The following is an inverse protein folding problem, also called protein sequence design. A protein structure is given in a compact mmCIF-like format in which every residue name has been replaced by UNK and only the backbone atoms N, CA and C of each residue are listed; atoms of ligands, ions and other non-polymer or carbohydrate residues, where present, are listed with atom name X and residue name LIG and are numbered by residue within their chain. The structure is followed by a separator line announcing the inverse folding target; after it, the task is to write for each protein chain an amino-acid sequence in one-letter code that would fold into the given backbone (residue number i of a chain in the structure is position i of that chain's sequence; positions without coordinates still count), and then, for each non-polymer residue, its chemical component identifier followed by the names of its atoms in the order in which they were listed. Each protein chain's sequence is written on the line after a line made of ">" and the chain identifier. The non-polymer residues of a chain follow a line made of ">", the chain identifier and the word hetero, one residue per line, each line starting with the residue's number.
data_IF_302923189526
#
_entry.id   IF_302923189526
#
_cell.length_a   1.000
_cell.length_b   1.000
_cell.length_c   1.000
_cell.angle_alpha   90.00
_cell.angle_beta   90.00
_cell.angle_gamma   90.00
#
_symmetry.space_group_name_H-M   'P 1'
#
loop_
_entity.id
_entity.type
_entity.pdbx_description
1 polymer ?
#
# COMPACT_ATOMS: atom_id res chain seq x y z
N UNK A 1 -41.93 -8.95 56.51
CA UNK A 1 -42.02 -9.41 55.47
C UNK A 1 -41.70 -7.79 54.23
N UNK A 2 -40.53 -8.23 53.91
CA UNK A 2 -39.86 -6.78 53.25
C UNK A 2 -39.55 -7.33 52.05
N UNK A 3 -39.97 -6.79 50.96
CA UNK A 3 -39.98 -6.80 49.76
C UNK A 3 -39.00 -5.44 49.57
N UNK A 4 -37.57 -5.77 48.71
CA UNK A 4 -36.98 -4.24 48.51
C UNK A 4 -37.41 -4.83 46.87
N UNK A 5 -37.68 -3.78 46.15
CA UNK A 5 -37.47 -3.45 44.69
C UNK A 5 -35.59 -2.98 44.48
N UNK A 6 -35.53 -3.91 43.55
CA UNK A 6 -33.88 -3.61 42.85
C UNK A 6 -34.27 -2.87 41.59
N UNK A 7 -34.14 -1.61 41.68
CA UNK A 7 -34.38 -0.60 40.32
C UNK A 7 -33.26 -1.25 39.62
N UNK A 8 -33.15 -1.66 38.59
CA UNK A 8 -32.22 -2.39 37.40
C UNK A 8 -31.82 -0.78 36.23
N UNK A 9 -30.63 -0.34 36.98
CA UNK A 9 -30.68 0.95 35.17
C UNK A 9 -29.57 -0.19 34.46
N UNK A 10 -30.27 0.23 33.64
CA UNK A 10 -30.04 -0.01 32.10
C UNK A 10 -29.05 0.87 31.52
N UNK A 11 -27.86 1.06 31.59
CA UNK A 11 -27.47 1.46 30.88
C UNK A 11 -27.21 1.57 29.80
N UNK A 12 -27.84 2.00 28.69
CA UNK A 12 -27.03 1.86 26.96
C UNK A 12 -26.56 2.42 26.65
N UNK A 13 -25.13 1.53 26.15
CA UNK A 13 -24.03 2.23 25.90
C UNK A 13 -24.19 2.31 23.82
N UNK A 14 -24.00 3.86 24.29
CA UNK A 14 -24.45 4.66 22.50
C UNK A 14 -22.96 4.82 21.65
N UNK A 15 -22.18 3.67 22.26
CA UNK A 15 -20.62 3.47 21.62
C UNK A 15 -20.49 3.18 20.33
N UNK A 16 -21.31 2.31 20.06
CA UNK A 16 -20.74 1.05 18.55
C UNK A 16 -21.08 2.13 17.09
N UNK A 17 -22.31 2.82 16.91
CA UNK A 17 -22.30 3.87 15.91
C UNK A 17 -21.14 4.35 15.15
N UNK A 18 -20.33 5.41 15.55
CA UNK A 18 -19.29 5.61 14.79
C UNK A 18 -17.75 5.15 15.26
N UNK A 19 -18.00 4.14 15.51
CA UNK A 19 -16.91 2.94 15.27
C UNK A 19 -17.04 1.91 13.87
N UNK A 20 -18.27 1.70 13.76
CA UNK A 20 -18.80 0.91 12.51
C UNK A 20 -18.66 2.01 11.41
N UNK A 21 -19.11 3.23 11.81
CA UNK A 21 -18.52 4.39 10.56
C UNK A 21 -17.08 5.03 9.84
N UNK A 22 -16.70 4.53 10.86
CA UNK A 22 -14.88 4.52 10.56
C UNK A 22 -14.45 3.54 9.99
N UNK A 23 -14.83 2.25 10.21
CA UNK A 23 -14.45 0.82 9.80
C UNK A 23 -14.78 1.04 8.18
N UNK A 24 -16.23 1.46 7.68
CA UNK A 24 -16.86 1.79 6.56
C UNK A 24 -15.81 2.35 5.65
N UNK A 25 -15.73 3.70 6.44
CA UNK A 25 -14.51 4.19 5.39
C UNK A 25 -13.36 4.05 5.06
N UNK A 26 -12.96 3.24 6.38
CA UNK A 26 -11.34 2.67 5.78
C UNK A 26 -11.36 1.28 4.65
N UNK A 27 -12.46 1.14 5.26
CA UNK A 27 -12.89 -0.38 3.81
C UNK A 27 -12.63 0.29 2.57
N UNK A 28 -13.60 0.75 2.45
CA UNK A 28 -13.78 1.75 0.96
C UNK A 28 -12.75 2.65 0.53
N UNK A 29 -11.76 3.50 1.37
CA UNK A 29 -10.10 3.71 1.44
C UNK A 29 -9.59 2.48 0.62
N UNK A 30 -9.19 1.41 1.64
CA UNK A 30 -8.47 0.27 1.50
C UNK A 30 -8.74 -0.33 0.09
N UNK A 31 -9.60 -0.10 -0.30
CA UNK A 31 -10.48 -1.23 -1.89
C UNK A 31 -10.38 -0.10 -2.42
N UNK A 32 -10.63 1.22 -2.73
CA UNK A 32 -10.22 2.27 -3.68
C UNK A 32 -8.62 2.55 -4.23
N UNK A 33 -7.36 2.07 -3.33
CA UNK A 33 -6.49 2.22 -3.11
C UNK A 33 -5.37 0.64 -3.60
N UNK A 34 -6.21 -0.24 -3.15
CA UNK A 34 -5.92 -1.34 -4.49
C UNK A 34 -6.80 -1.11 -5.38
N UNK A 35 -7.79 -0.95 -5.98
CA UNK A 35 -8.62 -0.83 -7.62
C UNK A 35 -7.47 -0.27 -8.25
N UNK A 36 -6.97 0.94 -7.57
CA UNK A 36 -5.78 2.08 -8.56
C UNK A 36 -4.52 1.33 -8.52
N UNK A 37 -4.26 0.34 -7.64
CA UNK A 37 -2.61 0.27 -7.64
C UNK A 37 -2.84 -1.37 -8.93
N UNK A 38 -4.00 -1.47 -8.95
CA UNK A 38 -4.14 -3.09 -9.74
C UNK A 38 -4.04 -2.44 -11.15
N UNK A 39 -4.50 -1.14 -11.35
CA UNK A 39 -4.53 -0.45 -12.71
C UNK A 39 -3.02 -0.23 -13.05
N UNK A 40 -2.09 0.35 -12.30
CA UNK A 40 -0.70 0.34 -12.70
C UNK A 40 0.14 -0.65 -12.61
N UNK A 41 -0.80 -2.01 -11.98
CA UNK A 41 0.59 -3.28 -12.30
C UNK A 41 -0.13 -3.61 -13.76
N UNK A 42 -1.27 -3.65 -14.25
CA UNK A 42 -1.41 -3.66 -15.21
C UNK A 42 -1.14 -3.20 -16.46
N UNK A 43 -0.44 -1.92 -16.43
CA UNK A 43 0.07 -1.04 -17.15
C UNK A 43 1.71 -1.24 -17.29
N UNK A 44 1.74 -1.23 -16.15
CA UNK A 44 3.37 -2.07 -15.89
C UNK A 44 4.12 -3.59 -16.35
N UNK A 45 2.63 -4.34 -16.27
CA UNK A 45 3.16 -6.07 -16.79
C UNK A 45 2.97 -5.63 -18.04
N UNK A 46 1.88 -4.94 -19.14
CA UNK A 46 2.10 -4.62 -20.44
C UNK A 46 3.67 -4.43 -20.97
N UNK A 47 4.02 -3.01 -20.56
CA UNK A 47 5.75 -2.28 -20.47
C UNK A 47 6.48 -3.25 -20.96
N UNK A 48 6.37 -4.01 -19.03
CA UNK A 48 7.77 -4.83 -19.15
C UNK A 48 7.47 -6.10 -19.44
N UNK A 49 6.67 -6.70 -20.01
CA UNK A 49 5.89 -8.43 -20.86
C UNK A 49 6.37 -9.10 -19.22
N UNK A 50 5.46 -8.57 -18.26
CA UNK A 50 6.03 -9.79 -17.01
C UNK A 50 4.75 -9.86 -16.52
N UNK A 51 4.26 -10.78 -15.67
CA UNK A 51 2.98 -10.94 -14.82
C UNK A 51 3.33 -10.36 -13.09
N UNK A 52 3.79 -9.90 -12.83
CA UNK A 52 3.83 -9.36 -11.26
C UNK A 52 3.13 -8.94 -10.66
N UNK A 53 2.51 -9.26 -9.34
CA UNK A 53 1.58 -8.65 -8.48
C UNK A 53 2.04 -7.64 -7.67
N UNK A 54 1.10 -6.75 -7.07
CA UNK A 54 1.25 -6.10 -6.26
C UNK A 54 0.05 -5.63 -5.23
N UNK A 55 0.33 -5.76 -3.83
CA UNK A 55 -0.26 -5.11 -2.70
C UNK A 55 -0.12 -4.31 -1.79
N UNK A 56 -1.24 -3.61 -0.96
CA UNK A 56 -0.51 -2.97 0.51
C UNK A 56 -0.65 -4.11 1.43
N UNK A 57 0.59 -3.79 2.43
CA UNK A 57 0.52 -4.54 3.76
C UNK A 57 -0.20 -3.51 4.97
N UNK A 58 -1.72 -3.80 4.66
CA UNK A 58 -2.70 -3.00 5.91
C UNK A 58 -2.35 -3.23 7.14
N UNK A 59 -1.23 -4.00 7.56
CA UNK A 59 -0.78 -4.29 9.15
C UNK A 59 -0.23 -3.14 9.23
N UNK A 60 0.30 -2.16 8.74
CA UNK A 60 1.40 -1.01 8.54
C UNK A 60 0.67 -0.04 7.45
N UNK A 61 -0.41 0.64 7.84
CA UNK A 61 -1.65 1.48 7.21
C UNK A 61 -0.85 3.12 7.28
N UNK A 62 -1.53 4.06 6.35
CA UNK A 62 -1.08 5.33 6.42
C UNK A 62 -1.73 5.44 7.60
N UNK A 63 -1.88 6.56 8.71
CA UNK A 63 -2.35 7.35 9.87
C UNK A 63 -3.70 7.49 8.79
N UNK A 64 -4.33 8.07 9.46
CA UNK A 64 -5.82 8.79 9.03
C UNK A 64 -5.76 9.94 8.80
N UNK A 65 -4.98 10.60 9.13
CA UNK A 65 -4.38 12.02 9.07
C UNK A 65 -4.02 12.03 7.52
N UNK A 66 -2.90 11.13 6.92
CA UNK A 66 -2.00 10.65 6.05
C UNK A 66 -3.31 10.84 5.00
N UNK A 67 -4.20 10.15 5.40
CA UNK A 67 -4.90 9.19 4.11
C UNK A 67 -5.88 10.30 3.79
N UNK A 68 -6.27 11.71 4.20
CA UNK A 68 -7.24 12.61 3.89
C UNK A 68 -5.83 13.37 2.46
N UNK A 69 -4.55 13.22 2.90
CA UNK A 69 -3.78 14.39 2.40
C UNK A 69 -3.16 13.70 0.88
N UNK A 70 -2.71 12.31 1.08
CA UNK A 70 -1.81 11.08 0.21
C UNK A 70 -2.68 10.12 0.14
N UNK A 71 -2.48 10.07 -1.54
CA UNK A 71 -2.70 8.65 -2.35
C UNK A 71 -1.68 7.29 -2.40
N UNK A 72 -2.05 6.73 -0.76
CA UNK A 72 -1.39 5.17 -0.79
C UNK A 72 -0.98 4.79 -2.08
N UNK A 73 -1.75 4.37 -3.58
CA UNK A 73 -1.48 3.73 -4.71
C UNK A 73 -0.58 4.72 -5.53
N UNK A 74 -0.45 6.19 -5.49
CA UNK A 74 0.17 6.92 -6.00
C UNK A 74 1.79 6.74 -5.23
N UNK A 75 1.78 6.84 -4.08
CA UNK A 75 3.35 6.39 -3.38
C UNK A 75 3.57 5.18 -3.91
N UNK A 76 3.04 4.06 -3.79
CA UNK A 76 3.46 2.90 -4.16
C UNK A 76 3.44 2.50 -5.46
N UNK A 77 2.81 3.46 -6.65
CA UNK A 77 2.98 3.17 -7.46
C UNK A 77 4.19 3.64 -8.10
N UNK A 78 4.88 4.61 -7.52
CA UNK A 78 6.25 4.87 -7.81
C UNK A 78 7.22 3.76 -8.08
N UNK A 79 7.19 2.66 -7.68
CA UNK A 79 7.96 1.86 -7.59
C UNK A 79 7.62 1.19 -9.24
N UNK A 80 6.27 0.69 -9.38
CA UNK A 80 5.88 0.59 -10.67
C UNK A 80 6.21 1.29 -12.24
N UNK A 81 6.34 3.01 -11.56
CA UNK A 81 6.81 3.70 -12.71
C UNK A 81 8.59 3.64 -13.08
N UNK A 82 9.32 3.18 -11.62
CA UNK A 82 10.59 2.78 -11.80
C UNK A 82 10.77 1.84 -12.64
N UNK A 83 10.36 0.91 -12.12
CA UNK A 83 10.59 -0.29 -12.89
C UNK A 83 9.60 -0.41 -14.46
N UNK A 84 8.59 0.40 -14.83
CA UNK A 84 8.90 0.70 -16.01
C UNK A 84 9.71 1.39 -16.89
N UNK A 85 10.66 2.42 -16.33
CA UNK A 85 11.58 3.09 -16.91
C UNK A 85 12.90 2.02 -17.27
N UNK A 86 13.29 1.17 -16.07
CA UNK A 86 14.07 0.34 -16.54
C UNK A 86 13.57 -0.82 -17.24
N UNK A 87 12.50 -0.98 -17.55
CA UNK A 87 11.58 -1.47 -19.21
C UNK A 87 11.89 -0.50 -20.18
N UNK A 88 12.32 0.00 -19.99
CA UNK A 88 12.68 1.05 -21.65
C UNK A 88 13.96 0.58 -22.52
N UNK A 89 14.84 -0.52 -22.26
CA UNK A 89 15.66 -1.04 -22.39
C UNK A 89 15.29 -2.69 -22.72
N UNK A 90 15.70 -3.54 -23.71
CA UNK A 90 15.47 -4.90 -23.78
C UNK A 90 15.68 -5.82 -22.36
N UNK A 91 17.74 -5.70 -22.26
CA UNK A 91 17.91 -5.99 -20.94
C UNK A 91 17.12 -5.91 -19.66
N UNK A 92 16.44 -4.24 -19.65
CA UNK A 92 16.06 -4.10 -18.61
C UNK A 92 14.79 -4.52 -18.17
N UNK A 93 13.64 -4.97 -19.30
CA UNK A 93 12.61 -5.94 -19.44
C UNK A 93 12.91 -7.35 -18.40
N UNK A 94 14.24 -8.15 -19.55
CA UNK A 94 14.59 -9.05 -19.26
C UNK A 94 14.92 -9.41 -17.57
N UNK A 95 15.51 -8.24 -17.26
CA UNK A 95 16.10 -8.50 -15.59
C UNK A 95 14.42 -8.61 -14.82
N UNK A 96 13.73 -7.29 -15.08
CA UNK A 96 12.52 -7.33 -14.35
C UNK A 96 11.74 -8.67 -14.54
N UNK A 97 11.45 -9.12 -15.52
CA UNK A 97 10.94 -10.35 -15.28
C UNK A 97 11.69 -11.49 -14.63
N UNK A 98 12.76 -11.38 -15.10
CA UNK A 98 13.52 -13.16 -14.17
C UNK A 98 13.25 -12.39 -12.47
N UNK A 99 13.57 -11.13 -12.26
CA UNK A 99 14.06 -10.82 -11.07
C UNK A 99 13.08 -10.50 -10.16
N UNK A 100 11.69 -9.47 -10.59
CA UNK A 100 10.62 -9.47 -10.06
C UNK A 100 9.30 -10.49 -9.96
N UNK A 101 8.60 -10.57 -9.15
CA UNK A 101 7.59 -11.33 -9.01
C UNK A 101 6.32 -10.67 -8.83
N UNK A 102 7.03 -9.83 -7.55
CA UNK A 102 5.67 -9.07 -6.58
C UNK A 102 6.61 -7.72 -5.70
N UNK A 103 5.31 -6.40 -5.23
CA UNK A 103 5.63 -6.07 -4.60
C UNK A 103 4.54 -5.77 -3.57
N UNK A 104 5.38 -5.36 -2.34
CA UNK A 104 4.48 -5.33 -1.15
C UNK A 104 4.61 -3.80 -0.78
N UNK A 105 4.16 -2.85 -0.46
CA UNK A 105 4.31 -1.25 -0.12
C UNK A 105 3.66 -1.34 1.53
N UNK A 106 4.35 -0.89 1.98
CA UNK A 106 3.86 -0.52 3.56
C UNK A 106 4.02 1.04 4.05
N UNK A 107 3.39 1.91 5.37
CA UNK A 107 3.98 3.00 5.15
C UNK A 107 4.64 3.05 6.82
N UNK A 108 5.56 3.80 6.79
CA UNK A 108 6.30 3.96 8.28
C UNK A 108 7.43 5.27 7.85
N UNK A 109 8.00 5.25 9.10
CA UNK A 109 8.71 6.74 9.01
C UNK A 109 10.12 6.53 9.09
N UNK A 110 10.41 6.28 7.98
CA UNK A 110 11.37 5.50 7.06
C UNK A 110 11.25 5.36 5.88
N UNK A 111 11.65 5.51 4.36
CA UNK A 111 11.61 5.19 2.73
C UNK A 111 12.63 3.91 3.22
N UNK A 112 12.07 2.70 2.74
CA UNK A 112 13.04 1.72 2.75
C UNK A 112 12.51 0.94 1.41
N UNK A 113 13.86 0.05 0.63
CA UNK A 113 13.49 -0.73 -0.40
C UNK A 113 14.22 -1.92 0.09
N UNK A 114 14.15 -3.21 -0.33
CA UNK A 114 14.36 -4.48 -0.56
C UNK A 114 14.09 -5.03 -1.41
N UNK A 115 14.75 -5.95 -2.68
CA UNK A 115 14.53 -6.73 -3.13
C UNK A 115 15.25 -8.35 -2.70
N UNK A 116 14.09 -9.28 -2.52
CA UNK A 116 14.31 -10.78 -2.08
C UNK A 116 13.75 -11.76 -2.59
N UNK A 117 14.40 -12.64 -3.25
CA UNK A 117 13.46 -13.34 -3.03
C UNK A 117 12.18 -13.27 -4.64
N UNK A 118 12.36 -12.17 -5.19
CA UNK A 118 11.57 -11.47 -6.22
C UNK A 118 10.68 -10.80 -5.69
N UNK A 119 10.20 -10.17 -4.17
CA UNK A 119 9.47 -9.78 -4.05
C UNK A 119 10.74 -8.60 -3.85
N UNK A 120 9.99 -6.97 -4.13
CA UNK A 120 10.04 -5.87 -3.58
C UNK A 120 9.25 -5.93 -2.62
N UNK A 121 9.74 -4.94 -1.35
CA UNK A 121 9.15 -4.82 0.12
C UNK A 121 9.81 -3.14 0.19
N UNK A 122 8.84 -2.39 0.06
CA UNK A 122 8.81 -1.28 -0.15
C UNK A 122 8.04 -0.47 1.07
N UNK A 123 9.02 0.02 2.00
CA UNK A 123 8.07 1.06 2.82
C UNK A 123 8.35 2.36 2.89
N UNK A 124 6.93 3.49 2.09
CA UNK A 124 6.66 4.39 2.36
C UNK A 124 6.39 5.47 3.11
N UNK A 125 7.47 6.57 2.84
CA UNK A 125 7.49 7.71 3.43
C UNK A 125 6.96 9.20 2.34
N UNK A 126 5.55 9.43 3.38
CA UNK A 126 5.21 10.22 2.47
C UNK A 126 5.61 11.63 2.78
N UNK A 127 7.08 11.83 3.32
CA UNK A 127 7.67 13.16 3.91
C UNK A 127 8.87 12.84 2.60
N UNK A 128 8.99 11.75 2.02
CA UNK A 128 10.40 11.71 1.11
C UNK A 128 10.09 12.43 -0.39
N UNK A 129 11.07 12.84 -0.74
CA UNK A 129 10.97 13.81 -2.30
C UNK A 129 12.09 12.19 -3.45
N UNK A 130 11.67 13.08 -4.41
CA UNK A 130 12.37 12.21 -5.63
C UNK A 130 12.39 10.81 -5.46
N UNK A 131 10.94 9.64 -5.25
CA UNK A 131 11.05 8.57 -5.10
C UNK A 131 11.08 7.65 -5.86
N UNK A 132 10.57 8.28 -7.10
CA UNK A 132 10.57 7.50 -8.60
C UNK A 132 12.33 7.56 -8.61
N UNK A 133 13.13 8.32 -8.69
CA UNK A 133 14.41 8.12 -9.11
C UNK A 133 15.54 7.17 -8.44
N UNK A 134 14.83 7.60 -6.92
CA UNK A 134 15.49 6.79 -5.68
C UNK A 134 14.97 5.36 -5.68
N UNK A 135 13.92 4.94 -6.37
CA UNK A 135 13.64 3.40 -6.57
C UNK A 135 14.21 2.95 -8.36
N UNK A 136 14.59 4.05 -9.09
CA UNK A 136 15.14 3.60 -10.31
C UNK A 136 16.36 3.05 -10.19
N UNK A 137 17.07 3.96 -9.39
CA UNK A 137 18.61 3.99 -9.26
C UNK A 137 18.96 2.61 -8.18
N UNK A 138 17.85 2.32 -6.98
CA UNK A 138 17.55 1.07 -6.90
C UNK A 138 17.55 -0.29 -7.42
N UNK A 139 16.80 -0.17 -8.50
CA UNK A 139 16.33 -1.25 -9.02
C UNK A 139 17.75 -1.72 -10.23
N UNK A 140 18.60 -0.15 -11.06
CA UNK A 140 19.42 -0.10 -11.89
C UNK A 140 20.76 -1.09 -10.93
N UNK A 141 20.61 -1.23 -9.79
CA UNK A 141 21.83 -1.73 -8.79
C UNK A 141 21.42 -3.17 -8.00
N UNK A 142 20.12 -3.63 -8.51
CA UNK A 142 20.41 -4.60 -7.99
C UNK A 142 19.63 -5.56 -8.76
N UNK A 143 19.16 -5.09 -10.20
CA UNK A 143 18.23 -6.04 -11.02
C UNK A 143 19.67 -6.56 -12.26
#
# INVERSE_FOLDING_TARGET
>A
MNIRAGVAVVALSIFSSVALAQSLKDKEYFADQEKYLAGEVTFTNERCGNSLTAKFDWLKPPSPEDRKTYSAYGYCGVALEAMRRVCDSQAGKEAVKQKVKSLTCSFGPKRTVVLKDGTIDYEVNFNSSNNVDYMFEYLQGNL
#
